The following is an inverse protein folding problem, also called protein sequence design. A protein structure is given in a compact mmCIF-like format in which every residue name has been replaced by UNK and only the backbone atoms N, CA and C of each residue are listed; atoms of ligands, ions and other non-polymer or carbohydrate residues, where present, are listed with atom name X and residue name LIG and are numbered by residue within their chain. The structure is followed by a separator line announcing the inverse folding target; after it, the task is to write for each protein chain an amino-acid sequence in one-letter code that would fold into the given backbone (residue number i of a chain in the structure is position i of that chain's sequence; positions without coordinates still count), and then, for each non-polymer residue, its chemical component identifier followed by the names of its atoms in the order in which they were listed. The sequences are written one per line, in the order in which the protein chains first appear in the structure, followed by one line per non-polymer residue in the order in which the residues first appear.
data_IF_535592765203
#
_entry.id   IF_535592765203
#
_cell.length_a   1.000
_cell.length_b   1.000
_cell.length_c   1.000
_cell.angle_alpha   90.00
_cell.angle_beta   90.00
_cell.angle_gamma   90.00
#
_symmetry.space_group_name_H-M   'P 1'
#
loop_
_entity.id
_entity.type
_entity.pdbx_description
1 polymer ?
#
# COMPACT_ATOMS: atom_id res chain seq x y z
N UNK A 1 -0.46 -44.50 22.58
CA UNK A 1 0.03 -44.10 24.14
C UNK A 1 1.72 -43.99 23.59
N UNK A 2 2.30 -41.79 23.45
CA UNK A 2 3.57 -41.57 23.77
C UNK A 2 4.75 -42.27 24.59
N UNK A 3 5.58 -41.56 23.92
CA UNK A 3 6.36 -40.15 24.01
C UNK A 3 7.87 -39.94 23.08
N UNK A 4 7.44 -39.10 22.54
CA UNK A 4 9.04 -38.27 22.32
C UNK A 4 10.15 -37.95 22.24
N UNK A 5 11.12 -37.38 21.62
CA UNK A 5 11.63 -36.21 20.52
C UNK A 5 12.86 -36.31 20.42
N UNK A 6 13.59 -35.37 19.53
CA UNK A 6 15.22 -35.46 19.39
C UNK A 6 15.67 -36.03 18.34
N UNK A 7 16.48 -35.99 17.40
CA UNK A 7 17.09 -33.95 16.76
C UNK A 7 18.10 -34.88 15.40
N UNK A 8 17.69 -34.01 14.62
CA UNK A 8 18.87 -33.98 13.51
C UNK A 8 18.09 -33.32 12.35
N UNK A 9 17.34 -31.91 11.67
CA UNK A 9 17.26 -31.50 10.72
C UNK A 9 17.89 -30.14 10.60
N UNK A 10 19.16 -29.82 10.63
CA UNK A 10 19.70 -28.61 9.86
C UNK A 10 19.52 -28.72 8.63
N UNK A 11 18.75 -27.73 7.97
CA UNK A 11 18.39 -27.05 7.05
C UNK A 11 18.00 -26.06 6.61
N UNK A 12 18.66 -25.05 6.28
CA UNK A 12 18.46 -23.64 5.74
C UNK A 12 17.76 -22.55 6.71
N UNK A 13 18.54 -21.45 6.91
CA UNK A 13 18.40 -19.80 7.07
C UNK A 13 17.71 -19.68 5.01
N UNK A 14 16.70 -19.53 4.93
CA UNK A 14 16.40 -17.91 4.29
C UNK A 14 14.43 -18.00 5.08
N UNK A 15 14.93 -16.76 4.90
CA UNK A 15 13.53 -16.05 5.53
C UNK A 15 12.13 -16.64 4.77
N UNK A 16 11.13 -17.39 4.86
CA UNK A 16 10.45 -17.52 4.19
C UNK A 16 9.22 -16.25 4.03
N UNK A 17 9.48 -15.30 3.47
CA UNK A 17 8.46 -14.83 2.76
C UNK A 17 7.98 -15.70 1.42
N UNK A 18 6.92 -17.01 1.80
CA UNK A 18 6.47 -17.26 1.34
C UNK A 18 5.58 -16.57 0.19
N UNK A 19 5.74 -17.15 -1.31
CA UNK A 19 5.28 -16.29 -2.44
C UNK A 19 3.95 -15.86 -2.28
N UNK A 20 3.46 -15.12 -1.64
CA UNK A 20 1.80 -14.06 -1.38
C UNK A 20 2.41 -13.21 -1.70
N UNK A 21 1.90 -12.12 -2.88
CA UNK A 21 2.07 -11.17 -3.94
C UNK A 21 2.96 -10.11 -2.51
N UNK A 22 4.41 -9.75 -2.51
CA UNK A 22 5.17 -9.45 -1.37
C UNK A 22 4.88 -8.19 -1.07
N UNK A 23 4.63 -7.95 0.18
CA UNK A 23 3.87 -6.40 0.83
C UNK A 23 5.52 -5.35 0.76
N UNK A 24 5.16 -4.29 0.24
CA UNK A 24 5.91 -3.34 0.24
C UNK A 24 6.90 -2.83 1.52
N UNK A 25 7.54 -2.57 0.90
CA UNK A 25 9.18 -2.25 2.13
C UNK A 25 8.61 -1.12 2.79
N UNK A 26 8.75 -1.04 4.02
CA UNK A 26 8.17 -0.39 5.26
C UNK A 26 6.86 -0.04 5.15
N UNK A 27 5.77 -1.33 4.20
CA UNK A 27 4.66 -1.01 4.65
C UNK A 27 4.26 -2.72 5.48
N UNK A 28 3.19 -2.46 5.80
CA UNK A 28 2.17 -3.94 6.63
C UNK A 28 1.20 -4.05 6.10
N UNK A 29 1.03 -5.39 5.79
CA UNK A 29 -0.21 -6.00 4.95
C UNK A 29 -0.57 -7.17 5.87
N UNK A 30 -1.67 -6.98 6.26
CA UNK A 30 -3.00 -7.95 6.57
C UNK A 30 -3.88 -8.78 5.95
N UNK A 31 -4.35 -9.88 6.58
CA UNK A 31 -5.14 -10.98 5.65
C UNK A 31 -6.11 -9.98 5.01
N UNK A 32 -7.25 -9.21 5.77
CA UNK A 32 -8.00 -8.41 5.37
C UNK A 32 -7.53 -7.71 3.89
N UNK A 33 -7.01 -7.98 3.42
CA UNK A 33 -6.06 -7.20 2.58
C UNK A 33 -6.02 -5.64 2.34
N UNK A 34 -5.33 -5.25 3.74
CA UNK A 34 -5.29 -3.76 4.00
C UNK A 34 -3.79 -3.91 3.92
N UNK A 35 -3.35 -2.77 3.37
CA UNK A 35 -1.84 -2.38 3.04
C UNK A 35 -1.72 -0.92 3.73
N UNK A 36 -0.73 -0.92 4.71
CA UNK A 36 -1.16 0.43 5.63
C UNK A 36 0.70 0.56 5.85
N UNK A 37 0.91 1.96 4.70
CA UNK A 37 2.28 2.51 4.42
C UNK A 37 2.39 3.67 5.31
N UNK A 38 1.38 3.94 6.06
CA UNK A 38 1.38 4.92 7.37
C UNK A 38 2.62 5.32 7.96
N UNK A 39 3.08 6.82 8.45
CA UNK A 39 4.20 7.39 8.88
C UNK A 39 5.85 7.09 8.55
N UNK A 40 5.71 5.73 7.74
CA UNK A 40 7.05 5.55 6.70
C UNK A 40 8.27 7.02 6.30
N UNK A 41 7.42 8.22 6.10
CA UNK A 41 8.27 9.25 5.60
C UNK A 41 8.77 9.47 4.25
N UNK A 42 7.17 7.98 3.27
CA UNK A 42 7.60 8.22 2.16
C UNK A 42 8.22 9.73 1.50
N UNK A 43 8.36 9.26 0.15
CA UNK A 43 8.51 10.70 -0.67
C UNK A 43 7.82 10.11 -1.93
N UNK A 44 7.92 9.17 -1.72
CA UNK A 44 7.64 8.33 -3.56
C UNK A 44 6.45 7.35 -3.29
N UNK A 45 5.25 6.84 -4.19
CA UNK A 45 4.41 5.95 -3.38
C UNK A 45 5.12 4.52 -3.51
N UNK A 46 4.63 3.57 -2.66
CA UNK A 46 5.67 2.41 -2.62
C UNK A 46 4.96 1.19 -3.84
N UNK A 47 6.76 0.09 -4.08
CA UNK A 47 6.12 -0.14 -5.20
C UNK A 47 5.40 -1.21 -4.83
N UNK A 48 4.89 -2.15 -5.87
CA UNK A 48 4.54 -4.14 -5.33
C UNK A 48 3.28 -3.81 -4.53
N UNK A 49 2.78 -2.51 -4.73
CA UNK A 49 1.24 -2.88 -4.01
C UNK A 49 0.54 -4.44 -4.22
N UNK A 50 0.03 -4.89 -3.46
CA UNK A 50 -0.53 -6.03 -3.50
C UNK A 50 -1.76 -5.79 -4.83
N UNK A 51 -2.09 -6.50 -5.87
CA UNK A 51 -3.03 -6.23 -6.81
C UNK A 51 -4.87 -6.22 -5.97
N UNK A 52 -4.88 -7.20 -5.06
CA UNK A 52 -6.14 -7.52 -4.58
C UNK A 52 -6.21 -6.75 -2.90
N UNK A 53 -5.21 -5.51 -2.53
CA UNK A 53 -5.34 -4.72 -1.50
C UNK A 53 -6.90 -3.65 -1.63
N UNK A 54 -7.72 -3.45 -0.48
CA UNK A 54 -8.95 -2.98 -0.22
C UNK A 54 -8.93 -2.16 -0.23
N UNK A 55 -8.00 -1.52 1.30
CA UNK A 55 -7.39 -0.47 1.61
C UNK A 55 -5.81 -0.30 1.86
N UNK A 56 -5.56 0.95 1.18
CA UNK A 56 -4.16 1.56 1.01
C UNK A 56 -4.26 3.09 2.04
N UNK A 57 -3.39 2.83 2.85
CA UNK A 57 -3.41 3.90 3.83
C UNK A 57 -1.80 4.34 3.43
N UNK A 58 -1.73 5.01 2.72
CA UNK A 58 -0.51 6.73 2.94
C UNK A 58 -0.23 7.75 3.21
N UNK A 59 -1.37 7.73 4.78
CA UNK A 59 -1.48 8.85 5.35
C UNK A 59 -0.15 9.19 6.04
N UNK A 60 0.11 10.45 7.01
CA UNK A 60 1.61 11.09 7.26
C UNK A 60 2.46 10.91 6.67
N UNK A 61 2.97 10.88 5.27
CA UNK A 61 4.15 10.62 4.58
C UNK A 61 4.74 12.42 4.15
N UNK A 62 5.21 11.99 2.86
CA UNK A 62 6.13 13.22 2.55
C UNK A 62 5.88 13.34 1.07
N UNK A 63 4.79 12.45 0.59
CA UNK A 63 3.84 12.83 -1.04
C UNK A 63 4.00 14.09 -1.63
N UNK A 64 4.55 14.39 -2.54
CA UNK A 64 4.84 15.75 -3.12
C UNK A 64 3.26 15.73 -4.37
N UNK A 65 2.96 14.51 -5.28
CA UNK A 65 2.63 14.50 -6.49
C UNK A 65 1.88 12.95 -6.70
N UNK A 66 1.05 12.77 -7.14
CA UNK A 66 0.23 11.61 -7.33
C UNK A 66 0.30 11.31 -9.08
N UNK A 67 1.13 10.32 -9.77
CA UNK A 67 1.47 10.60 -11.13
C UNK A 67 0.04 9.94 -11.75
N UNK A 68 0.06 10.06 -13.18
CA UNK A 68 -1.23 9.01 -13.95
C UNK A 68 -0.82 7.83 -13.55
N UNK A 69 -2.09 6.64 -13.25
CA UNK A 69 -2.01 5.52 -13.21
C UNK A 69 -1.29 4.95 -12.03
N UNK A 70 -1.15 5.60 -11.41
CA UNK A 70 -0.33 5.52 -9.90
C UNK A 70 -1.14 4.16 -9.03
N UNK A 71 -2.45 4.35 -9.51
CA UNK A 71 -3.39 3.47 -8.73
C UNK A 71 -3.79 2.55 -9.84
N UNK A 72 -3.34 2.02 -11.18
CA UNK A 72 -3.91 1.57 -12.48
C UNK A 72 -5.04 0.22 -12.04
N UNK A 73 -3.71 -0.70 -11.36
CA UNK A 73 -4.21 -2.01 -11.20
C UNK A 73 -4.74 -2.71 -9.73
N UNK A 74 -5.08 -1.42 -8.81
CA UNK A 74 -5.56 -1.71 -7.69
C UNK A 74 -7.07 -1.49 -8.17
N UNK A 75 -7.67 -2.66 -8.91
CA UNK A 75 -9.23 -2.41 -8.96
C UNK A 75 -10.38 -2.74 -8.18
N UNK A 76 -9.57 -3.24 -6.96
CA UNK A 76 -10.45 -3.76 -5.70
C UNK A 76 -10.36 -2.94 -4.52
N UNK A 77 -9.39 -1.89 -4.66
CA UNK A 77 -9.25 -0.80 -3.78
C UNK A 77 -10.87 -0.21 -3.74
N UNK A 78 -11.08 -0.07 -2.24
CA UNK A 78 -12.48 0.57 -1.81
C UNK A 78 -11.60 2.15 -1.06
N UNK A 79 -10.80 1.90 -0.23
CA UNK A 79 -10.39 3.18 0.52
C UNK A 79 -8.99 3.10 -0.08
N UNK A 80 -8.88 4.68 -0.32
CA UNK A 80 -7.57 5.47 -0.11
C UNK A 80 -7.13 6.51 0.76
N UNK A 81 -6.30 6.47 1.57
CA UNK A 81 -5.66 7.75 2.33
C UNK A 81 -4.52 8.60 2.31
N UNK A 82 -4.54 9.34 1.30
CA UNK A 82 -3.40 10.12 1.51
C UNK A 82 -3.19 11.53 2.62
N UNK A 83 -3.99 11.39 3.57
CA UNK A 83 -3.90 13.00 4.50
C UNK A 83 -2.92 12.91 4.86
N UNK A 84 -2.41 14.34 5.45
CA UNK A 84 -1.30 14.68 6.03
C UNK A 84 0.37 14.06 4.59
N UNK A 85 0.15 14.82 3.51
CA UNK A 85 0.79 14.41 2.97
C UNK A 85 1.37 15.88 2.34
N UNK A 86 2.33 16.05 1.68
CA UNK A 86 2.26 17.32 1.04
C UNK A 86 2.01 17.87 -0.57
N UNK A 87 0.94 16.85 -1.36
CA UNK A 87 0.55 16.31 -2.26
C UNK A 87 0.24 18.03 -2.97
N UNK A 88 0.93 18.71 -3.71
CA UNK A 88 0.83 19.33 -4.44
C UNK A 88 0.01 19.64 -6.53
N UNK A 89 0.42 18.73 -5.99
CA UNK A 89 -0.35 18.02 -7.56
C UNK A 89 -0.74 16.69 -7.67
N UNK A 90 -1.92 16.52 -8.45
CA UNK A 90 -2.55 15.30 -8.90
C UNK A 90 -2.77 15.39 -10.83
N UNK A 91 -2.14 14.44 -10.88
CA UNK A 91 -1.91 13.95 -12.56
C UNK A 91 -3.08 13.54 -12.97
N UNK A 92 -3.80 14.37 -14.26
CA UNK A 92 -5.23 13.71 -15.11
C UNK A 92 -4.75 12.12 -14.79
N UNK A 93 -6.23 11.39 -14.91
CA UNK A 93 -5.66 9.79 -15.04
C UNK A 93 -5.19 9.40 -13.60
N UNK A 94 -4.53 9.97 -12.28
CA UNK A 94 -4.31 9.40 -11.42
C UNK A 94 -4.65 8.02 -10.86
N UNK A 95 -6.17 8.34 -10.45
CA UNK A 95 -7.16 7.21 -10.19
C UNK A 95 -7.88 6.96 -11.28
N UNK A 96 -7.23 6.74 -12.15
CA UNK A 96 -7.85 5.60 -13.47
C UNK A 96 -7.80 4.28 -13.06
N UNK A 97 -8.48 3.54 -12.56
CA UNK A 97 -8.68 2.16 -12.87
C UNK A 97 -8.86 1.53 -11.19
N UNK A 98 -9.42 2.65 -10.50
CA UNK A 98 -10.33 2.60 -8.91
C UNK A 98 -11.45 2.29 -9.19
N UNK A 99 -12.25 1.58 -10.13
CA UNK A 99 -13.55 1.41 -10.23
C UNK A 99 -14.19 0.99 -9.11
N UNK A 100 -14.01 0.74 -8.10
CA UNK A 100 -14.55 0.17 -6.86
C UNK A 100 -14.43 1.31 -5.60
N UNK A 101 -13.65 2.29 -6.11
CA UNK A 101 -13.57 3.46 -4.98
C UNK A 101 -14.18 4.10 -4.26
N UNK A 102 -14.51 4.07 -3.19
CA UNK A 102 -15.82 4.50 -2.62
C UNK A 102 -15.12 5.64 -1.55
N UNK A 103 -13.92 5.59 -1.31
CA UNK A 103 -13.76 6.43 -0.01
C UNK A 103 -12.06 6.81 -0.06
N UNK A 104 -11.75 8.19 -0.70
CA UNK A 104 -10.74 9.28 -1.01
C UNK A 104 -10.35 10.34 0.24
N UNK A 105 -9.27 10.39 0.89
CA UNK A 105 -8.86 11.22 1.93
C UNK A 105 -7.62 11.75 1.19
N UNK A 106 -7.80 13.25 0.97
CA UNK A 106 -7.02 13.90 0.53
C UNK A 106 -6.65 15.24 1.28
N UNK A 107 -7.45 15.11 2.48
CA UNK A 107 -7.14 16.48 3.57
C UNK A 107 -5.65 16.67 3.99
N UNK A 108 -5.38 17.93 5.04
CA UNK A 108 -3.98 18.22 5.23
C UNK A 108 -3.22 17.81 4.11
N UNK A 109 -3.26 17.81 2.88
CA UNK A 109 -2.41 18.48 1.66
C UNK A 109 -2.06 19.77 0.72
N UNK A 110 -1.20 20.14 -0.09
CA UNK A 110 -1.22 21.41 -0.70
C UNK A 110 -1.81 21.55 -1.63
N UNK A 111 -3.07 21.19 -2.62
CA UNK A 111 -3.28 20.67 -3.31
C UNK A 111 -4.17 22.42 -3.18
N UNK A 112 -4.58 22.83 -4.14
CA UNK A 112 -4.73 24.55 -4.79
C UNK A 112 -6.47 24.37 -5.52
N UNK A 113 -5.56 23.08 -6.47
CA UNK A 113 -6.86 22.74 -7.68
C UNK A 113 -6.58 21.52 -7.86
N UNK A 114 -8.01 20.85 -7.82
CA UNK A 114 -8.55 19.39 -7.91
C UNK A 114 -9.10 19.68 -9.32
N UNK A 115 -8.21 19.07 -10.21
CA UNK A 115 -8.40 18.98 -11.72
C UNK A 115 -8.26 17.21 -11.91
N UNK A 116 -9.58 17.18 -11.70
CA UNK A 116 -9.96 15.08 -12.18
C UNK A 116 -9.82 15.43 -13.51
#
# INVERSE_FOLDING_TARGET
MAYWKEALVVLVVLLECGDISACPARCECTEDHVVNCGYQRLTSLPQNIPEDAVNLYLHHNNLQYVPRGAFRNLRRLEGLALTYNRVSQIEPGAFEGLTNLQSLYLGYNLLTNISG
#
